data_IF_688158714133
#
_entry.id   IF_688158714133
#
_cell.length_a   1.000
_cell.length_b   1.000
_cell.length_c   1.000
_cell.angle_alpha   90.00
_cell.angle_beta   90.00
_cell.angle_gamma   90.00
#
_symmetry.space_group_name_H-M   'P 1'
#
loop_
_entity.id
_entity.type
_entity.pdbx_description
1 polymer ?
#
# COMPACT_ATOMS: atom_id res chain seq x y z
N UNK A 1 -24.66 -9.07 0.73
CA UNK A 1 -25.95 -7.81 0.88
C UNK A 1 -26.34 -7.62 -0.41
N UNK A 2 -27.47 -7.45 -0.89
CA UNK A 2 -27.65 -7.06 -1.99
C UNK A 2 -27.34 -6.25 -2.68
N UNK A 3 -26.46 -6.79 -4.19
CA UNK A 3 -25.27 -5.45 -4.46
C UNK A 3 -26.01 -4.47 -5.34
N UNK A 4 -27.44 -4.48 -5.01
CA UNK A 4 -28.69 -3.59 -6.19
C UNK A 4 -28.74 -2.25 -4.91
N UNK A 5 -28.63 -2.45 -3.29
CA UNK A 5 -29.53 -1.65 -2.65
C UNK A 5 -27.64 -0.83 -2.36
N UNK A 6 -26.57 -1.27 -2.46
CA UNK A 6 -25.02 -0.60 -2.45
C UNK A 6 -25.37 0.24 -3.58
N UNK A 7 -25.46 -0.22 -4.58
CA UNK A 7 -25.29 0.82 -5.82
C UNK A 7 -26.57 1.43 -5.80
N UNK A 8 -27.56 1.50 -5.55
CA UNK A 8 -28.68 2.50 -5.55
C UNK A 8 -28.39 3.69 -4.36
N UNK A 9 -28.11 3.22 -3.52
CA UNK A 9 -27.70 4.25 -2.12
C UNK A 9 -26.07 5.05 -2.07
N UNK A 10 -25.58 4.53 -3.36
CA UNK A 10 -24.24 5.20 -4.13
C UNK A 10 -24.36 5.80 -5.08
N UNK A 11 -25.21 5.66 -5.94
CA UNK A 11 -26.12 6.38 -7.07
C UNK A 11 -27.08 7.82 -6.86
N UNK A 12 -28.16 7.11 -5.79
CA UNK A 12 -28.08 8.33 -5.08
C UNK A 12 -27.80 9.11 -4.09
N UNK A 13 -26.35 8.83 -3.48
CA UNK A 13 -25.33 10.17 -3.01
C UNK A 13 -25.24 11.10 -4.03
N UNK A 14 -24.57 9.99 -5.15
CA UNK A 14 -23.51 10.90 -6.39
C UNK A 14 -24.71 12.06 -6.94
N UNK A 15 -26.02 11.39 -7.08
CA UNK A 15 -27.14 11.89 -7.43
C UNK A 15 -27.60 13.95 -6.92
N UNK A 16 -26.88 13.75 -5.75
CA UNK A 16 -27.08 14.83 -4.78
C UNK A 16 -26.27 15.76 -5.08
N UNK A 17 -24.92 15.52 -5.93
CA UNK A 17 -23.86 16.27 -5.85
C UNK A 17 -24.10 17.50 -6.57
N UNK A 18 -23.85 18.58 -6.25
CA UNK A 18 -23.55 19.85 -6.71
C UNK A 18 -22.20 19.70 -7.40
N UNK A 19 -21.98 20.95 -7.71
CA UNK A 19 -20.53 21.51 -8.44
C UNK A 19 -20.71 23.35 -8.31
N UNK A 20 -19.47 23.79 -7.55
CA UNK A 20 -19.72 25.04 -7.30
C UNK A 20 -18.81 25.87 -8.87
N UNK A 21 -18.47 26.94 -8.99
CA UNK A 21 -18.59 27.66 -10.18
C UNK A 21 -16.85 27.43 -10.49
N UNK A 22 -16.27 26.92 -9.54
CA UNK A 22 -14.02 26.78 -8.98
C UNK A 22 -14.64 24.94 -9.81
N UNK A 23 -16.02 24.16 -9.94
CA UNK A 23 -15.50 23.00 -9.87
C UNK A 23 -15.34 21.87 -8.95
N UNK A 24 -15.23 22.21 -7.82
CA UNK A 24 -15.40 21.75 -6.20
C UNK A 24 -16.75 21.05 -6.22
N UNK A 25 -16.90 19.69 -5.97
CA UNK A 25 -18.00 19.05 -5.77
C UNK A 25 -18.71 19.05 -4.54
N UNK A 26 -19.46 19.13 -4.24
CA UNK A 26 -20.60 19.46 -2.52
C UNK A 26 -21.84 18.85 -2.40
N UNK A 27 -22.68 19.02 -1.41
CA UNK A 27 -23.50 17.93 -1.17
C UNK A 27 -24.35 19.36 -0.30
N UNK A 28 -25.28 19.82 -0.17
CA UNK A 28 -25.83 19.97 1.14
C UNK A 28 -26.36 19.68 1.83
N UNK A 29 -26.33 20.14 3.47
CA UNK A 29 -26.63 19.36 4.71
C UNK A 29 -28.17 18.46 4.72
N UNK A 30 -29.10 19.88 4.21
CA UNK A 30 -30.67 19.13 4.10
C UNK A 30 -30.83 18.04 3.20
N UNK A 31 -30.52 17.77 2.05
CA UNK A 31 -30.19 17.09 1.26
C UNK A 31 -29.62 15.44 1.92
N UNK A 32 -28.74 15.80 2.80
CA UNK A 32 -27.85 14.52 3.48
C UNK A 32 -28.44 13.84 4.44
N UNK A 33 -28.76 15.23 5.13
CA UNK A 33 -30.17 14.31 6.63
C UNK A 33 -31.42 13.25 5.89
N UNK A 34 -31.74 13.70 5.06
CA UNK A 34 -32.89 12.99 4.28
C UNK A 34 -32.02 11.56 4.08
N UNK A 35 -31.12 11.62 2.76
CA UNK A 35 -30.41 10.04 2.74
C UNK A 35 -30.15 9.37 4.26
N UNK A 36 -29.67 10.16 4.92
CA UNK A 36 -29.62 9.67 6.21
C UNK A 36 -30.89 9.01 6.95
N UNK A 37 -31.60 9.59 6.79
CA UNK A 37 -32.92 9.12 7.53
C UNK A 37 -33.12 9.73 8.30
N UNK A 38 -32.68 10.98 8.85
CA UNK A 38 -32.93 12.10 10.07
C UNK A 38 -34.19 12.64 9.61
N UNK A 39 -35.36 12.68 10.16
CA UNK A 39 -36.60 13.57 9.53
C UNK A 39 -36.31 14.92 10.61
N UNK A 40 -35.60 15.10 11.71
CA UNK A 40 -35.92 16.42 12.29
C UNK A 40 -34.52 17.25 12.38
N UNK A 41 -33.88 18.17 11.46
CA UNK A 41 -33.07 19.18 11.56
C UNK A 41 -32.10 18.98 12.68
N UNK A 42 -32.73 19.16 13.92
CA UNK A 42 -32.39 19.46 15.03
C UNK A 42 -31.34 18.33 15.45
N UNK A 43 -31.88 17.31 15.18
CA UNK A 43 -31.29 15.86 15.70
C UNK A 43 -29.94 15.45 14.81
N UNK A 44 -30.36 16.34 13.43
CA UNK A 44 -29.47 16.08 12.42
C UNK A 44 -27.62 17.06 12.66
N UNK A 45 -28.36 17.88 12.83
CA UNK A 45 -27.06 19.01 13.50
C UNK A 45 -26.07 18.76 14.51
N UNK A 46 -26.96 17.93 15.60
CA UNK A 46 -26.16 17.22 16.49
C UNK A 46 -25.12 16.47 16.04
N UNK A 47 -25.07 15.88 15.14
CA UNK A 47 -24.23 14.46 14.12
C UNK A 47 -23.22 15.89 13.42
N UNK A 48 -23.79 16.56 12.56
CA UNK A 48 -22.71 17.55 11.92
C UNK A 48 -21.81 18.39 12.53
N UNK A 49 -22.44 19.07 14.51
CA UNK A 49 -21.16 19.22 15.05
C UNK A 49 -20.07 17.77 16.02
N UNK A 50 -20.77 16.84 15.65
CA UNK A 50 -19.86 15.43 16.56
C UNK A 50 -18.69 15.43 15.20
N UNK A 51 -19.57 15.70 13.66
CA UNK A 51 -18.35 15.50 12.62
C UNK A 51 -17.21 16.62 11.91
N UNK A 52 -17.72 17.76 12.43
CA UNK A 52 -16.97 19.36 12.73
C UNK A 52 -15.87 19.03 13.72
N UNK A 53 -16.27 18.32 14.87
CA UNK A 53 -15.47 18.05 16.41
C UNK A 53 -14.52 16.98 15.94
N UNK A 54 -14.72 15.79 14.91
CA UNK A 54 -14.00 14.83 13.73
C UNK A 54 -13.04 15.91 13.27
N UNK A 55 -13.32 16.51 12.64
CA UNK A 55 -12.89 17.34 11.28
C UNK A 55 -11.60 17.93 11.90
N UNK A 56 -11.96 18.84 12.97
CA UNK A 56 -10.73 19.50 13.81
C UNK A 56 -9.63 18.68 14.47
N UNK A 57 -10.03 17.55 15.07
CA UNK A 57 -9.18 16.73 15.88
C UNK A 57 -8.48 15.70 14.39
N UNK A 58 -8.73 15.78 13.25
CA UNK A 58 -8.06 14.99 12.21
C UNK A 58 -7.13 16.10 11.50
N UNK A 59 -6.90 17.62 11.77
CA UNK A 59 -6.33 18.68 11.71
C UNK A 59 -6.59 19.39 10.92
N UNK A 60 -7.99 19.22 10.53
CA UNK A 60 -8.54 20.10 9.20
C UNK A 60 -9.47 20.74 9.60
N UNK A 61 -9.09 22.30 8.90
CA UNK A 61 -9.88 23.68 9.00
C UNK A 61 -11.57 23.56 9.07
N UNK A 62 -12.41 23.45 9.66
CA UNK A 62 -14.10 23.28 9.16
C UNK A 62 -14.56 23.91 8.28
N UNK A 63 -13.88 25.34 8.13
CA UNK A 63 -14.50 26.17 6.88
C UNK A 63 -14.10 25.48 5.60
N UNK A 64 -13.40 24.53 5.66
CA UNK A 64 -13.14 23.98 4.29
C UNK A 64 -13.60 22.93 4.18
N UNK A 65 -14.99 22.70 4.68
CA UNK A 65 -15.33 21.31 4.34
C UNK A 65 -16.81 21.42 5.13
N UNK A 66 -17.39 22.60 6.12
CA UNK A 66 -18.61 22.75 6.41
C UNK A 66 -18.86 24.35 6.44
N UNK A 67 -19.21 24.46 4.75
CA UNK A 67 -20.15 26.14 4.62
C UNK A 67 -21.16 26.53 4.86
N UNK A 68 -21.55 26.95 5.78
CA UNK A 68 -22.62 27.65 5.72
C UNK A 68 -23.25 28.63 5.18
N UNK A 69 -24.85 28.23 4.24
CA UNK A 69 -25.01 29.15 3.73
C UNK A 69 -26.39 29.57 3.88
N UNK A 70 -27.16 30.30 3.44
CA UNK A 70 -28.59 30.64 2.90
C UNK A 70 -28.98 30.08 1.84
N UNK A 71 -30.17 29.13 1.67
CA UNK A 71 -30.80 28.32 0.59
C UNK A 71 -32.09 29.11 0.76
N UNK A 72 -32.73 29.44 -0.89
CA UNK A 72 -34.08 29.70 -0.64
C UNK A 72 -35.05 28.88 -1.15
N UNK A 73 -35.80 28.63 -0.20
CA UNK A 73 -36.92 27.73 -0.87
C UNK A 73 -38.69 28.15 -0.74
N UNK A 74 -39.23 27.27 -2.10
CA UNK A 74 -40.54 28.20 -2.19
C UNK A 74 -41.59 27.75 -1.30
N UNK A 75 -42.00 28.26 -0.73
CA UNK A 75 -43.19 28.11 -0.02
C UNK A 75 -44.37 28.42 -0.74
N UNK A 76 -45.30 26.89 -0.02
CA UNK A 76 -46.85 27.04 -1.07
C UNK A 76 -47.65 27.79 -0.80
N UNK A 77 -47.01 29.29 -0.91
CA UNK A 77 -48.09 30.30 -1.62
C UNK A 77 -47.05 30.72 -2.42
N UNK A 78 -45.92 30.60 -2.77
CA UNK A 78 -45.41 30.80 -4.51
C UNK A 78 -44.47 31.88 -3.92
N UNK A 79 -44.35 32.26 -2.56
CA UNK A 79 -43.34 32.82 -1.82
C UNK A 79 -41.73 32.48 -1.51
N UNK A 80 -40.78 32.70 -1.40
CA UNK A 80 -39.73 32.41 -1.02
C UNK A 80 -39.18 32.82 0.15
N UNK A 81 -38.08 31.79 1.69
CA UNK A 81 -37.84 31.88 2.42
C UNK A 81 -36.28 31.59 2.12
N UNK A 82 -35.51 32.58 2.92
CA UNK A 82 -34.24 32.04 3.73
C UNK A 82 -33.90 31.04 4.01
N UNK A 83 -33.12 29.58 4.16
CA UNK A 83 -33.79 28.55 4.80
C UNK A 83 -31.65 28.53 5.49
N UNK A 84 -31.39 28.13 6.81
CA UNK A 84 -29.85 28.01 6.98
C UNK A 84 -29.38 26.70 6.13
N UNK A 85 -28.55 26.57 5.48
CA UNK A 85 -28.21 25.03 5.36
C UNK A 85 -26.54 24.74 4.83
N UNK A 86 -25.78 24.01 4.92
CA UNK A 86 -24.26 23.87 4.83
C UNK A 86 -24.12 23.43 3.62
N UNK A 87 -23.15 23.92 2.84
CA UNK A 87 -22.42 23.00 1.72
C UNK A 87 -21.44 22.21 2.49
N UNK A 88 -21.21 20.68 2.09
CA UNK A 88 -20.40 19.65 2.69
C UNK A 88 -19.61 19.48 1.13
N UNK A 89 -18.21 19.19 1.57
CA UNK A 89 -17.47 18.58 0.98
C UNK A 89 -17.57 17.03 1.22
N UNK A 90 -17.18 16.70 0.05
CA UNK A 90 -17.38 14.66 0.03
C UNK A 90 -16.69 14.02 1.32
N UNK A 91 -15.59 14.87 1.47
CA UNK A 91 -15.07 14.43 3.28
C UNK A 91 -16.14 14.83 4.48
N UNK A 92 -16.94 16.09 4.26
CA UNK A 92 -17.41 16.05 5.28
C UNK A 92 -18.69 15.16 5.47
N UNK A 93 -19.74 14.69 4.42
CA UNK A 93 -20.28 13.39 4.40
C UNK A 93 -20.18 12.69 4.18
N UNK A 94 -18.61 11.76 4.58
CA UNK A 94 -18.13 11.05 4.85
C UNK A 94 -18.17 11.17 6.73
N UNK A 95 -17.52 12.17 7.08
CA UNK A 95 -17.57 12.53 8.95
C UNK A 95 -19.20 12.39 9.37
N UNK A 96 -19.53 12.78 8.88
CA UNK A 96 -21.61 13.02 8.98
C UNK A 96 -21.96 11.63 9.01
N UNK A 97 -21.67 10.36 8.15
CA UNK A 97 -22.07 9.07 8.17
C UNK A 97 -21.39 8.42 9.23
N UNK A 98 -19.77 8.69 9.46
CA UNK A 98 -19.34 8.09 10.21
C UNK A 98 -20.00 8.06 11.82
N UNK A 99 -20.26 9.74 12.08
CA UNK A 99 -20.70 9.97 13.13
C UNK A 99 -22.40 9.99 13.45
N UNK A 100 -22.99 9.30 12.61
CA UNK A 100 -25.11 9.29 12.70
C UNK A 100 -24.75 7.68 13.45
N UNK A 101 -26.35 8.08 13.87
CA UNK A 101 -27.21 7.25 14.46
C UNK A 101 -27.02 5.66 14.11
N UNK A 102 -26.28 4.86 14.18
CA UNK A 102 -25.85 3.64 13.70
C UNK A 102 -27.80 3.00 13.69
N UNK A 103 -28.70 2.90 14.70
CA UNK A 103 -29.79 2.68 14.32
C UNK A 103 -30.66 2.56 12.88
N UNK A 104 -30.04 3.59 12.28
CA UNK A 104 -30.66 4.53 10.82
C UNK A 104 -29.99 3.00 10.02
N UNK A 105 -30.93 2.43 9.38
CA UNK A 105 -30.40 1.63 8.31
C UNK A 105 -29.00 2.40 6.96
N UNK A 106 -29.34 3.42 6.84
CA UNK A 106 -28.52 4.35 5.69
C UNK A 106 -27.39 4.53 6.39
N UNK A 107 -27.46 4.99 7.74
CA UNK A 107 -26.06 5.00 8.32
C UNK A 107 -25.05 3.98 8.69
N UNK A 108 -25.54 2.82 8.93
CA UNK A 108 -25.20 1.88 9.64
C UNK A 108 -24.72 1.04 7.97
N UNK A 109 -25.42 1.18 6.84
CA UNK A 109 -24.84 0.97 5.65
C UNK A 109 -23.90 1.61 5.21
N UNK A 110 -23.22 2.93 5.27
CA UNK A 110 -21.83 3.84 5.09
C UNK A 110 -21.49 3.30 6.17
N UNK A 111 -21.12 3.30 7.71
CA UNK A 111 -20.22 2.44 8.17
C UNK A 111 -20.02 1.06 7.89
N UNK A 112 -20.86 0.40 7.57
CA UNK A 112 -20.42 -1.55 6.89
C UNK A 112 -19.26 -1.25 5.74
N UNK A 113 -19.89 -0.29 4.94
CA UNK A 113 -19.39 0.38 3.52
C UNK A 113 -17.69 1.06 3.67
N UNK A 114 -17.63 1.76 4.42
CA UNK A 114 -16.17 2.17 5.08
C UNK A 114 -15.25 1.11 5.84
N UNK A 115 -15.91 0.10 6.78
CA UNK A 115 -15.19 -0.76 7.38
C UNK A 115 -14.71 -1.93 5.70
N UNK A 116 -15.78 -1.83 5.03
CA UNK A 116 -15.17 -3.22 3.67
C UNK A 116 -14.05 -2.30 3.10
N UNK A 117 -14.30 -1.21 2.44
CA UNK A 117 -13.47 -0.40 1.92
C UNK A 117 -12.11 0.06 2.47
N UNK A 118 -11.95 0.25 3.67
CA UNK A 118 -10.81 0.27 4.55
C UNK A 118 -10.22 -1.00 4.36
N UNK A 119 -10.99 -2.28 4.50
CA UNK A 119 -10.08 -3.38 4.63
C UNK A 119 -9.53 -3.84 3.33
N UNK A 120 -10.50 -3.31 2.10
CA UNK A 120 -10.06 -3.77 0.70
C UNK A 120 -8.93 -2.89 0.10
N UNK A 121 -8.87 -1.71 0.83
CA UNK A 121 -7.63 -0.88 0.45
C UNK A 121 -6.23 -1.68 1.33
N UNK A 122 -6.39 -2.09 2.57
CA UNK A 122 -5.34 -2.53 3.50
C UNK A 122 -4.86 -3.79 2.27
N UNK A 123 -5.79 -4.83 2.06
CA UNK A 123 -5.27 -6.17 1.23
C UNK A 123 -5.10 -5.59 -0.12
N UNK A 124 -5.34 -4.36 -0.56
CA UNK A 124 -4.54 -4.16 -1.73
C UNK A 124 -3.06 -3.34 -2.00
N UNK A 125 -2.84 -2.58 -0.82
CA UNK A 125 -1.32 -2.62 0.16
C UNK A 125 -0.46 -3.14 -0.05
N UNK A 126 -1.18 -4.54 0.79
CA UNK A 126 -0.32 -5.81 1.04
C UNK A 126 0.05 -6.26 -0.43
N UNK A 127 -0.83 -6.52 -0.82
CA UNK A 127 -0.89 -7.22 -2.57
C UNK A 127 0.48 -6.36 -3.57
N UNK A 128 0.42 -5.29 -3.02
CA UNK A 128 1.20 -4.49 -4.10
C UNK A 128 2.44 -4.61 -3.88
N UNK A 129 2.75 -4.20 -2.15
CA UNK A 129 4.37 -5.11 -1.66
C UNK A 129 4.52 -6.50 -1.77
N UNK A 130 3.21 -7.58 -2.20
CA UNK A 130 3.90 -8.30 -2.22
C UNK A 130 4.22 -8.97 -3.67
N UNK A 131 3.54 -8.18 -4.45
CA UNK A 131 4.11 -8.18 -5.90
C UNK A 131 5.02 -7.44 -6.39
N UNK A 132 5.22 -6.45 -5.73
CA UNK A 132 7.06 -5.74 -5.75
C UNK A 132 8.27 -6.89 -5.46
N UNK A 133 7.72 -7.44 -4.46
CA UNK A 133 8.21 -8.34 -3.82
C UNK A 133 9.14 -9.79 -5.04
N UNK A 134 8.21 -10.29 -5.47
CA UNK A 134 7.96 -11.22 -6.23
C UNK A 134 8.64 -10.59 -7.81
N UNK A 135 8.74 -9.21 -8.16
CA UNK A 135 9.11 -8.52 -8.92
C UNK A 135 10.69 -8.39 -8.66
N UNK A 136 11.19 -8.35 -7.65
CA UNK A 136 11.94 -7.70 -7.21
C UNK A 136 13.06 -9.00 -7.34
N UNK A 137 12.96 -10.79 -6.85
CA UNK A 137 13.39 -11.76 -6.22
C UNK A 137 13.27 -12.04 -8.16
N UNK A 138 12.27 -12.00 -8.98
CA UNK A 138 12.42 -12.41 -10.00
C UNK A 138 14.00 -11.56 -11.25
N UNK A 139 13.56 -10.27 -10.79
CA UNK A 139 14.77 -9.84 -11.43
C UNK A 139 16.14 -10.06 -10.83
N UNK A 140 16.43 -10.13 -9.63
CA UNK A 140 17.76 -10.77 -9.13
C UNK A 140 18.15 -12.14 -9.22
N UNK A 141 16.92 -12.83 -9.98
CA UNK A 141 17.28 -14.24 -10.41
C UNK A 141 17.85 -14.13 -11.60
N UNK A 142 17.86 -13.16 -12.44
CA UNK A 142 18.02 -13.17 -13.91
C UNK A 142 19.38 -12.78 -14.12
N UNK A 143 19.27 -11.60 -13.25
CA UNK A 143 21.35 -10.84 -13.09
C UNK A 143 22.13 -11.59 -12.57
N UNK A 144 21.54 -12.74 -11.51
CA UNK A 144 21.90 -13.63 -10.94
C UNK A 144 22.79 -14.24 -12.24
N UNK A 145 21.61 -14.80 -13.05
CA UNK A 145 22.03 -15.83 -13.72
C UNK A 145 22.81 -15.24 -15.02
N UNK A 146 22.90 -14.28 -15.06
CA UNK A 146 23.91 -13.41 -16.07
C UNK A 146 25.11 -13.54 -15.94
N UNK A 147 25.35 -13.04 -14.78
CA UNK A 147 26.35 -12.73 -14.20
C UNK A 147 27.38 -13.97 -13.86
N UNK A 148 26.52 -15.08 -13.28
CA UNK A 148 26.77 -16.73 -14.02
C UNK A 148 27.65 -17.05 -14.83
N UNK A 149 26.51 -16.52 -16.22
CA UNK A 149 27.01 -16.46 -17.43
C UNK A 149 28.56 -15.99 -17.47
N UNK A 150 28.64 -15.16 -17.55
CA UNK A 150 30.06 -14.10 -17.51
C UNK A 150 31.02 -14.63 -16.61
N UNK A 151 30.92 -15.32 -15.47
CA UNK A 151 32.39 -15.88 -14.63
C UNK A 151 31.86 -17.19 -15.82
N UNK A 152 31.14 -17.81 -15.87
CA UNK A 152 31.43 -18.94 -16.62
C UNK A 152 32.52 -18.79 -17.60
N UNK A 153 31.65 -17.94 -18.89
CA UNK A 153 32.78 -17.81 -19.84
C UNK A 153 34.37 -17.52 -19.75
N UNK A 154 34.51 -16.54 -18.86
CA UNK A 154 36.06 -15.95 -18.08
C UNK A 154 36.48 -16.88 -17.74
N UNK A 155 36.10 -18.04 -16.53
CA UNK A 155 36.73 -18.74 -15.44
C UNK A 155 36.74 -19.99 -16.32
N UNK A 156 35.97 -20.74 -17.03
CA UNK A 156 35.80 -21.88 -17.52
C UNK A 156 34.62 -22.79 -15.67
N UNK A 157 34.73 -21.95 -15.10
CA UNK A 157 34.06 -23.03 -13.50
C UNK A 157 32.66 -22.13 -13.35
N UNK A 158 31.76 -23.07 -12.82
CA UNK A 158 29.90 -22.54 -12.63
C UNK A 158 30.47 -22.46 -10.78
N UNK A 159 31.81 -23.03 -10.19
CA UNK A 159 31.92 -23.29 -8.65
C UNK A 159 31.99 -21.71 -8.17
N UNK A 160 33.10 -20.81 -9.17
CA UNK A 160 33.69 -19.53 -8.64
C UNK A 160 32.16 -18.36 -8.67
N UNK A 161 31.31 -18.82 -9.09
CA UNK A 161 29.72 -17.89 -8.65
C UNK A 161 29.50 -18.29 -7.17
N UNK A 162 29.26 -19.09 -6.92
CA UNK A 162 28.61 -19.50 -5.61
C UNK A 162 29.51 -18.45 -4.34
N UNK A 163 31.34 -18.69 -4.76
CA UNK A 163 32.17 -18.05 -3.74
C UNK A 163 31.83 -16.57 -3.86
N UNK A 164 32.05 -15.98 -5.56
CA UNK A 164 31.84 -14.95 -5.48
C UNK A 164 30.60 -14.21 -4.88
N UNK A 165 29.31 -14.82 -4.71
CA UNK A 165 28.20 -14.59 -4.41
C UNK A 165 28.75 -14.17 -2.92
N UNK A 166 28.94 -15.58 -2.22
CA UNK A 166 28.98 -15.37 -1.09
C UNK A 166 29.98 -14.31 -0.18
N UNK A 167 31.04 -13.28 -1.04
CA UNK A 167 31.91 -12.67 -0.78
C UNK A 167 30.69 -11.29 -1.20
N UNK A 168 30.11 -11.54 -2.09
CA UNK A 168 29.55 -10.16 -2.22
C UNK A 168 28.27 -10.11 -0.86
N UNK A 169 27.79 -11.15 -0.54
CA UNK A 169 27.03 -11.34 1.04
C UNK A 169 27.70 -10.55 2.27
N UNK A 170 28.77 -11.06 1.75
CA UNK A 170 29.54 -10.88 3.33
C UNK A 170 29.83 -9.38 3.23
N UNK A 171 30.09 -8.74 1.94
CA UNK A 171 30.27 -7.34 1.64
C UNK A 171 29.29 -6.77 1.97
N UNK A 172 28.07 -6.74 1.93
CA UNK A 172 26.82 -6.31 2.06
C UNK A 172 26.02 -6.30 3.42
N UNK A 173 26.63 -7.94 4.09
CA UNK A 173 26.03 -8.06 4.95
C UNK A 173 26.56 -7.71 6.17
N UNK A 174 27.62 -7.09 6.36
CA UNK A 174 28.85 -6.24 6.92
C UNK A 174 29.58 -7.29 7.95
N UNK A 175 29.85 -8.50 7.10
CA UNK A 175 31.25 -9.45 7.01
C UNK A 175 30.20 -10.82 7.08
N UNK A 176 28.85 -10.98 7.19
CA UNK A 176 28.27 -12.22 7.16
C UNK A 176 28.04 -13.06 6.07
N UNK A 177 29.04 -14.06 5.84
CA UNK A 177 28.40 -14.89 4.47
C UNK A 177 27.33 -15.33 4.04
N UNK A 178 26.42 -15.62 3.03
CA UNK A 178 25.58 -16.33 2.67
C UNK A 178 25.06 -17.29 3.55
N UNK A 179 25.71 -18.42 4.30
CA UNK A 179 25.13 -19.34 4.90
C UNK A 179 24.46 -18.84 6.89
N UNK A 180 25.98 -18.31 6.91
CA UNK A 180 25.87 -17.29 8.45
C UNK A 180 24.30 -16.37 8.27
N UNK A 181 23.91 -15.29 7.53
CA UNK A 181 22.62 -15.28 6.80
C UNK A 181 21.73 -16.27 6.81
N UNK A 182 21.62 -16.95 6.27
CA UNK A 182 20.92 -18.40 6.50
C UNK A 182 20.81 -19.24 7.90
N UNK A 183 21.49 -18.70 8.38
CA UNK A 183 21.47 -19.54 9.74
C UNK A 183 20.84 -18.32 10.90
N UNK A 184 20.99 -17.55 10.67
CA UNK A 184 20.25 -16.20 11.57
C UNK A 184 18.89 -16.28 11.03
N UNK A 185 18.83 -16.09 9.93
CA UNK A 185 16.99 -15.94 8.93
C UNK A 185 16.14 -17.07 9.37
N UNK A 186 16.71 -18.10 9.85
CA UNK A 186 15.88 -19.51 9.49
C UNK A 186 15.99 -20.03 8.43
N UNK A 187 16.45 -20.04 7.11
CA UNK A 187 16.79 -20.54 6.11
C UNK A 187 16.80 -21.66 5.70
N UNK A 188 16.21 -22.52 5.71
CA UNK A 188 16.31 -24.14 4.98
C UNK A 188 17.68 -24.51 4.26
N UNK A 189 18.41 -25.39 4.13
CA UNK A 189 19.63 -25.44 3.52
C UNK A 189 19.35 -25.50 1.98
N UNK A 190 17.96 -26.11 1.74
CA UNK A 190 17.44 -26.30 -0.29
C UNK A 190 17.37 -25.01 -0.30
N UNK A 191 17.11 -23.81 0.43
CA UNK A 191 15.78 -22.63 0.03
C UNK A 191 18.19 -21.82 -0.63
N UNK A 192 17.34 -20.83 -1.04
CA UNK A 192 18.07 -19.27 -1.82
C UNK A 192 17.58 -18.41 -0.34
N UNK A 193 18.44 -17.87 0.16
CA UNK A 193 18.75 -16.48 1.02
C UNK A 193 17.90 -15.89 0.35
N UNK A 194 18.03 -15.35 -0.89
CA UNK A 194 17.07 -14.32 -1.53
C UNK A 194 15.88 -14.63 -1.36
N UNK A 195 15.22 -15.97 -0.62
CA UNK A 195 13.80 -16.22 -0.65
C UNK A 195 13.05 -15.91 0.20
N UNK A 196 13.82 -15.29 1.32
CA UNK A 196 13.75 -15.19 2.52
C UNK A 196 13.88 -13.27 3.36
N UNK A 197 14.80 -12.51 2.03
CA UNK A 197 15.22 -11.65 2.42
C UNK A 197 14.23 -10.59 1.85
N UNK A 198 13.83 -9.39 2.74
CA UNK A 198 13.15 -8.36 2.58
C UNK A 198 13.37 -7.55 1.26
N UNK A 199 12.36 -7.05 0.32
CA UNK A 199 11.95 -6.54 -0.80
C UNK A 199 13.56 -5.55 -0.88
N UNK A 200 13.58 -4.81 0.04
CA UNK A 200 14.87 -3.54 -0.28
C UNK A 200 16.24 -3.99 -0.33
N UNK A 201 16.66 -5.36 0.48
CA UNK A 201 17.78 -5.88 0.55
C UNK A 201 17.74 -6.99 -1.05
N UNK A 202 16.70 -7.55 -1.15
CA UNK A 202 16.64 -8.10 -2.66
C UNK A 202 16.96 -7.30 -3.63
N UNK A 203 16.28 -5.84 -4.09
CA UNK A 203 16.82 -4.50 -4.81
C UNK A 203 18.65 -4.69 -4.27
N UNK A 204 18.57 -4.35 -3.24
CA UNK A 204 20.41 -4.01 -3.18
C UNK A 204 21.05 -5.07 -3.70
N UNK A 205 20.98 -6.03 -3.91
CA UNK A 205 21.60 -7.24 -4.24
C UNK A 205 21.60 -7.40 -5.32
N UNK A 206 20.41 -6.77 -6.05
CA UNK A 206 20.25 -6.99 -7.54
C UNK A 206 21.01 -5.62 -7.74
N UNK A 207 20.96 -4.61 -7.69
CA UNK A 207 21.81 -3.48 -8.26
C UNK A 207 23.20 -3.35 -8.00
N UNK A 208 23.46 -4.27 -7.43
CA UNK A 208 25.16 -4.58 -6.92
C UNK A 208 25.44 -5.64 -8.02
N UNK A 209 24.46 -6.95 -8.59
CA UNK A 209 25.01 -8.05 -9.32
C UNK A 209 24.63 -6.73 -10.58
N UNK A 210 23.77 -6.51 -11.08
CA UNK A 210 23.77 -5.05 -12.58
C UNK A 210 24.81 -4.64 -12.39
N UNK A 211 25.54 -3.41 -11.58
CA UNK A 211 26.78 -2.90 -11.58
C UNK A 211 27.89 -3.76 -11.79
N UNK A 212 27.97 -5.05 -11.22
CA UNK A 212 29.06 -6.04 -11.79
C UNK A 212 29.05 -6.36 -12.36
N UNK A 213 27.59 -6.91 -13.33
CA UNK A 213 27.63 -6.91 -14.75
C UNK A 213 28.15 -6.00 -15.42
N UNK A 214 27.54 -4.88 -15.57
CA UNK A 214 28.04 -4.05 -16.20
C UNK A 214 29.50 -3.67 -16.23
N UNK A 215 30.29 -3.69 -15.23
CA UNK A 215 31.67 -3.26 -14.76
C UNK A 215 32.70 -4.30 -15.60
N UNK A 216 32.04 -5.97 -15.76
CA UNK A 216 32.60 -7.01 -15.92
C UNK A 216 32.88 -6.89 -17.62
N UNK A 217 31.53 -6.60 -18.37
CA UNK A 217 31.62 -6.05 -20.06
C UNK A 217 32.39 -5.25 -20.33
N UNK A 218 32.23 -3.92 -19.66
CA UNK A 218 32.94 -3.27 -19.94
C UNK A 218 34.51 -2.64 -20.21
N UNK A 219 35.12 -3.34 -18.78
CA UNK A 219 36.56 -3.38 -18.29
C UNK A 219 36.85 -4.71 -18.84
N UNK A 220 36.23 -5.75 -19.50
CA UNK A 220 36.81 -7.21 -20.06
C UNK A 220 38.07 -7.70 -19.03
N UNK A 221 36.67 -7.91 -17.71
CA UNK A 221 37.31 -8.70 -16.47
C UNK A 221 37.64 -10.15 -16.77
N UNK A 222 38.85 -10.88 -16.75
CA UNK A 222 38.49 -11.83 -17.15
C UNK A 222 39.36 -13.37 -16.24
N UNK A 223 39.43 -12.67 -15.00
CA UNK A 223 39.66 -14.05 -13.76
C UNK A 223 38.57 -14.00 -12.48
N UNK A 224 38.53 -14.90 -11.85
CA UNK A 224 37.25 -14.95 -10.98
C UNK A 224 38.35 -13.53 -10.04
N UNK A 225 39.29 -13.50 -9.73
CA UNK A 225 39.36 -12.47 -8.34
C UNK A 225 39.33 -11.22 -8.62
N UNK A 226 39.49 -10.25 -10.06
CA UNK A 226 38.99 -9.49 -10.65
C UNK A 226 37.56 -9.49 -10.42
N UNK A 227 36.41 -10.40 -10.89
CA UNK A 227 35.19 -10.08 -10.81
C UNK A 227 34.50 -10.12 -9.27
N UNK A 228 35.24 -10.77 -8.92
CA UNK A 228 35.14 -10.85 -7.06
C UNK A 228 35.24 -9.51 -6.27
N UNK A 229 36.37 -8.95 -6.78
CA UNK A 229 36.95 -7.69 -6.21
C UNK A 229 35.72 -6.70 -6.86
N UNK A 230 35.35 -6.66 -8.05
CA UNK A 230 34.47 -6.03 -8.48
C UNK A 230 33.36 -5.85 -8.25
N UNK A 231 32.79 -7.21 -7.89
CA UNK A 231 31.50 -7.65 -7.10
C UNK A 231 31.49 -7.10 -5.55
N UNK A 232 32.39 -7.21 -4.74
CA UNK A 232 32.76 -7.09 -3.54
C UNK A 232 32.57 -5.70 -3.26
N UNK A 233 33.31 -4.63 -4.36
CA UNK A 233 33.27 -3.19 -3.99
C UNK A 233 32.24 -2.60 -4.44
N UNK A 234 31.26 -3.17 -5.07
CA UNK A 234 29.76 -3.04 -5.90
C UNK A 234 28.85 -3.04 -4.19
N UNK A 235 29.15 -4.14 -3.86
CA UNK A 235 28.21 -4.74 -2.22
C UNK A 235 28.67 -3.91 -1.07
N UNK A 236 29.96 -3.61 -1.27
CA UNK A 236 30.32 -2.56 -0.09
C UNK A 236 29.84 -1.18 -0.62
N UNK A 237 29.88 -0.89 -1.54
CA UNK A 237 28.98 0.73 -1.90
C UNK A 237 27.41 0.62 -1.88
N UNK A 238 26.89 -0.21 -2.32
CA UNK A 238 25.55 -0.24 -1.98
C UNK A 238 24.78 -0.34 -0.28
N UNK A 239 26.06 -1.29 0.30
CA UNK A 239 26.01 -1.29 1.80
C UNK A 239 26.21 0.05 2.31
N UNK A 240 27.04 1.01 2.25
CA UNK A 240 27.26 1.88 2.71
C UNK A 240 26.56 2.78 2.63
N UNK A 241 25.39 3.26 1.01
CA UNK A 241 24.64 4.03 0.75
C UNK A 241 23.30 3.44 1.93
N UNK A 242 23.03 2.02 2.22
CA UNK A 242 21.98 1.70 3.35
C UNK A 242 22.34 2.06 4.42
N UNK A 243 23.38 2.14 4.96
CA UNK A 243 23.64 2.90 6.30
C UNK A 243 23.48 4.20 6.81
N UNK A 244 24.20 4.83 5.51
CA UNK A 244 23.66 6.12 5.56
C UNK A 244 22.66 6.62 5.55
N UNK A 245 21.45 5.61 5.70
CA UNK A 245 20.00 6.01 5.35
C UNK A 245 19.06 5.30 6.72
N UNK A 246 20.11 4.67 7.64
CA UNK A 246 19.66 3.96 8.96
C UNK A 246 19.32 2.04 8.92
N UNK A 247 19.80 1.62 7.26
CA UNK A 247 19.12 0.39 7.05
C UNK A 247 20.57 -0.28 7.02
N UNK A 248 20.15 -1.55 8.22
CA UNK A 248 21.35 -2.58 8.05
C UNK A 248 21.03 -3.36 7.56
N UNK A 249 21.13 -4.04 6.06
CA UNK A 249 20.92 -4.59 5.42
C UNK A 249 20.53 -6.12 6.36
N UNK A 250 22.09 -6.79 7.02
CA UNK A 250 21.91 -7.74 8.27
C UNK A 250 21.37 -7.78 9.37
N UNK A 251 20.72 -6.95 9.45
CA UNK A 251 19.74 -6.73 11.08
C UNK A 251 18.21 -6.49 10.45
N UNK A 252 17.99 -6.64 9.32
CA UNK A 252 16.32 -6.76 8.86
C UNK A 252 15.95 -8.67 9.33
N UNK A 253 14.99 -8.22 9.35
CA UNK A 253 14.11 -10.07 9.44
C UNK A 253 13.79 -10.38 8.39
N UNK A 254 14.09 -11.58 8.35
CA UNK A 254 13.34 -12.85 7.46
C UNK A 254 11.53 -12.33 7.10
N UNK A 255 11.38 -12.40 5.76
CA UNK A 255 10.52 -12.57 5.52
C UNK A 255 9.81 -13.78 4.64
N UNK A 256 8.38 -13.87 4.29
CA UNK A 256 7.87 -14.95 4.09
C UNK A 256 8.68 -15.41 3.18
N UNK A 257 8.59 -16.88 3.12
CA UNK A 257 9.11 -17.95 1.45
C UNK A 257 8.57 -17.43 0.29
N UNK A 258 9.37 -16.91 -0.62
CA UNK A 258 8.87 -16.39 -1.62
C UNK A 258 7.84 -17.47 -2.59
N UNK A 259 8.17 -18.74 -2.16
CA UNK A 259 7.25 -19.80 -2.99
C UNK A 259 5.86 -19.85 -1.81
N UNK A 260 6.12 -19.59 -1.07
CA UNK A 260 4.59 -19.63 -0.45
C UNK A 260 4.00 -17.94 -0.50
N UNK A 261 4.56 -17.03 -0.32
CA UNK A 261 4.19 -15.98 -1.30
C UNK A 261 3.28 -16.10 -2.82
N UNK A 262 4.32 -16.74 -3.77
CA UNK A 262 3.69 -16.87 -5.14
C UNK A 262 2.26 -17.96 -5.01
N UNK A 263 2.28 -18.33 -4.21
CA UNK A 263 1.29 -19.63 -4.17
C UNK A 263 -0.04 -18.85 -3.13
N UNK A 264 0.23 -18.02 -2.40
CA UNK A 264 -0.94 -16.98 -1.64
C UNK A 264 -1.22 -15.99 -2.67
N UNK A 265 -0.46 -14.98 -3.46
CA UNK A 265 -1.15 -14.08 -4.44
C UNK A 265 -1.64 -15.04 -5.35
N UNK A 266 -1.26 -16.03 -6.30
CA UNK A 266 -2.72 -17.02 -7.45
C UNK A 266 -3.90 -17.44 -6.86
N UNK A 267 -3.89 -17.69 -5.14
CA UNK A 267 -4.87 -18.14 -4.65
C UNK A 267 -5.67 -16.88 -4.64
N UNK A 268 -5.25 -15.73 -4.03
CA UNK A 268 -6.11 -14.08 -3.72
C UNK A 268 -6.67 -13.94 -4.63
N UNK A 269 -5.96 -14.17 -6.17
CA UNK A 269 -6.39 -13.55 -7.25
C UNK A 269 -8.02 -14.28 -7.09
N UNK A 270 -8.46 -15.55 -6.84
CA UNK A 270 -9.60 -16.40 -7.08
C UNK A 270 -10.27 -15.68 -5.95
N UNK A 271 -10.17 -15.21 -5.11
CA UNK A 271 -10.49 -14.97 -3.96
C UNK A 271 -11.82 -14.08 -3.72
N UNK A 272 -11.42 -12.73 -4.57
CA UNK A 272 -12.36 -11.32 -4.57
C UNK A 272 -13.69 -11.72 -4.37
N UNK A 273 -14.10 -11.45 -3.86
CA UNK A 273 -15.43 -11.18 -3.13
C UNK A 273 -15.91 -11.88 -2.28
N UNK A 274 -15.49 -12.50 -1.11
CA UNK A 274 -15.67 -13.38 0.19
C UNK A 274 -15.96 -12.46 0.82
N UNK A 275 -16.94 -13.25 1.75
CA UNK A 275 -17.86 -12.16 2.95
C UNK A 275 -16.67 -12.11 4.20
N UNK A 276 -16.93 -11.18 5.25
CA UNK A 276 -15.89 -11.11 6.00
C UNK A 276 -15.40 -12.00 6.88
N UNK A 277 -14.63 -12.39 7.65
CA UNK A 277 -14.60 -13.45 8.54
C UNK A 277 -15.62 -13.53 9.88
N UNK A 278 -15.89 -14.21 10.35
CA UNK A 278 -16.73 -14.54 11.48
C UNK A 278 -15.97 -14.90 12.70
N UNK A 279 -15.84 -14.55 13.72
CA UNK A 279 -15.47 -14.94 14.98
C UNK A 279 -15.99 -15.88 15.76
N UNK A 280 -15.76 -17.39 14.95
CA UNK A 280 -16.18 -18.84 15.70
C UNK A 280 -15.94 -18.88 16.86
N UNK A 281 -17.13 -18.97 17.76
CA UNK A 281 -17.51 -19.33 19.18
C UNK A 281 -16.68 -20.34 19.76
#
# INVERSE_FOLDING_TARGET
MKSDLVKSLTDTFQDHSNTTDNGIEFWFARDIQHLLGYSEWRNFTNVITKAKTSCEASGNNIPDHFVDINKMVNIGSGAQKPVDDIMLTRYACYLIAQNGDPKKEPVAFAQNYFAVQTRKYEIIEQRINDWERLQARGKLSLSEKELSSIIYEQTGSDKNFAIIRSKGDAALFGGKTTQQMKDRLGVPKERALADFLPTITIKAKDFATEITIFNAKDKVLKTEGEISAEHIKNNRGVRKLLLDRGIKPEELPAEEDIKKLERRVKSEEKQIGKKPDKLSE
#
